data_IF_191748224154
#
_entry.id   IF_191748224154
#
_cell.length_a   1.000
_cell.length_b   1.000
_cell.length_c   1.000
_cell.angle_alpha   90.00
_cell.angle_beta   90.00
_cell.angle_gamma   90.00
#
_symmetry.space_group_name_H-M   'P 1'
#
loop_
_entity.id
_entity.type
_entity.pdbx_description
1 polymer ?
#
# COMPACT_ATOMS: atom_id res chain seq x y z
N UNK A 1 -43.45 -11.54 -21.72
CA UNK A 1 -43.29 -10.66 -21.93
C UNK A 1 -42.40 -9.50 -21.79
N UNK A 2 -42.59 -9.22 -20.40
CA UNK A 2 -41.99 -8.42 -19.72
C UNK A 2 -40.63 -9.05 -19.34
N UNK A 3 -40.15 -9.89 -18.71
CA UNK A 3 -38.75 -10.71 -18.91
C UNK A 3 -37.67 -10.94 -19.59
N UNK A 4 -38.45 -11.36 -20.93
CA UNK A 4 -37.41 -10.91 -22.19
C UNK A 4 -37.34 -9.98 -22.60
N UNK A 5 -37.85 -8.69 -22.23
CA UNK A 5 -37.81 -7.51 -22.81
C UNK A 5 -36.46 -7.08 -21.73
N UNK A 6 -36.83 -7.01 -20.33
CA UNK A 6 -35.29 -7.23 -19.46
C UNK A 6 -34.01 -7.37 -19.38
N UNK A 7 -34.49 -9.18 -20.14
CA UNK A 7 -33.35 -9.99 -20.07
C UNK A 7 -32.15 -9.47 -21.63
N UNK A 8 -33.00 -8.92 -22.46
CA UNK A 8 -32.21 -8.54 -23.69
C UNK A 8 -31.37 -7.03 -23.52
N UNK A 9 -32.14 -6.64 -22.69
CA UNK A 9 -31.40 -4.78 -22.37
C UNK A 9 -30.50 -5.57 -21.23
N UNK A 10 -30.16 -6.22 -20.79
CA UNK A 10 -28.98 -6.68 -19.44
C UNK A 10 -28.33 -7.12 -20.47
N UNK A 11 -28.43 -8.31 -21.50
CA UNK A 11 -27.69 -8.58 -22.81
C UNK A 11 -26.75 -7.37 -23.34
N UNK A 12 -27.50 -6.52 -23.74
CA UNK A 12 -26.99 -5.30 -24.27
C UNK A 12 -26.17 -4.53 -23.73
N UNK A 13 -26.25 -5.00 -22.41
CA UNK A 13 -25.07 -4.43 -21.13
C UNK A 13 -23.99 -4.65 -21.16
N UNK A 14 -23.59 -5.82 -21.20
CA UNK A 14 -22.81 -7.24 -20.70
C UNK A 14 -21.59 -6.31 -21.47
N UNK A 15 -21.92 -6.51 -22.98
CA UNK A 15 -20.61 -5.76 -23.28
C UNK A 15 -19.91 -5.07 -23.29
N UNK A 16 -20.51 -3.94 -22.65
CA UNK A 16 -20.25 -2.38 -22.01
C UNK A 16 -19.71 -2.51 -21.06
N UNK A 17 -20.29 -3.69 -20.30
CA UNK A 17 -19.24 -3.80 -19.04
C UNK A 17 -17.97 -4.69 -19.61
N UNK A 18 -18.12 -5.33 -20.27
CA UNK A 18 -16.37 -6.13 -20.61
C UNK A 18 -15.81 -4.96 -21.29
N UNK A 19 -16.05 -4.17 -21.76
CA UNK A 19 -14.88 -3.01 -22.25
C UNK A 19 -14.36 -1.88 -21.62
N UNK A 20 -15.85 -1.67 -20.74
CA UNK A 20 -15.17 -0.65 -19.61
C UNK A 20 -13.85 -1.18 -18.76
N UNK A 21 -14.41 -2.49 -18.14
CA UNK A 21 -12.98 -3.55 -17.42
C UNK A 21 -12.03 -3.28 -18.07
N UNK A 22 -11.97 -4.33 -19.63
CA UNK A 22 -10.81 -3.76 -19.86
C UNK A 22 -10.04 -2.87 -20.67
N UNK A 23 -10.52 -1.63 -20.51
CA UNK A 23 -10.06 -0.26 -20.29
C UNK A 23 -9.47 0.04 -19.16
N UNK A 24 -10.56 -0.15 -18.08
CA UNK A 24 -9.66 0.04 -16.18
C UNK A 24 -8.40 -0.62 -16.18
N UNK A 25 -7.96 -2.03 -17.19
CA UNK A 25 -7.00 -3.01 -16.52
C UNK A 25 -5.97 -2.22 -17.30
N UNK A 26 -6.26 -1.67 -18.59
CA UNK A 26 -5.13 -1.25 -19.06
C UNK A 26 -4.33 -0.24 -18.86
N UNK A 27 -5.28 0.47 -18.70
CA UNK A 27 -5.33 2.19 -18.37
C UNK A 27 -4.00 1.63 -16.70
N UNK A 28 -4.69 0.82 -15.89
CA UNK A 28 -4.18 0.47 -14.76
C UNK A 28 -2.92 -0.82 -14.82
N UNK A 29 -2.75 -1.41 -15.99
CA UNK A 29 -1.10 -1.61 -16.62
C UNK A 29 0.17 -0.50 -16.86
N UNK A 30 -0.97 0.17 -17.77
CA UNK A 30 0.12 1.36 -18.52
C UNK A 30 0.26 2.23 -17.20
N UNK A 31 -0.58 2.66 -16.24
CA UNK A 31 -0.27 3.60 -15.01
C UNK A 31 0.81 2.81 -14.54
N UNK A 32 0.65 1.03 -13.93
CA UNK A 32 1.72 0.69 -13.49
C UNK A 32 3.16 0.58 -13.72
N UNK A 33 3.24 0.34 -15.32
CA UNK A 33 4.19 0.50 -15.84
C UNK A 33 5.47 1.63 -15.70
N UNK A 34 4.85 2.44 -16.18
CA UNK A 34 4.97 4.05 -16.03
C UNK A 34 5.71 3.98 -14.84
N UNK A 35 4.95 3.99 -13.64
CA UNK A 35 5.57 3.73 -11.95
C UNK A 35 6.80 3.22 -11.92
N UNK A 36 6.82 2.18 -11.93
CA UNK A 36 7.68 1.15 -12.42
C UNK A 36 9.24 1.45 -12.93
N UNK A 37 8.76 1.70 -14.21
CA UNK A 37 9.85 2.73 -14.79
C UNK A 37 10.51 3.91 -13.92
N UNK A 38 9.89 4.56 -13.64
CA UNK A 38 10.34 5.89 -12.99
C UNK A 38 11.34 5.02 -11.69
N UNK A 39 10.48 4.52 -10.64
CA UNK A 39 11.16 3.74 -9.64
C UNK A 39 12.33 3.03 -10.02
N UNK A 40 12.80 2.54 -10.94
CA UNK A 40 14.17 2.01 -11.74
C UNK A 40 15.27 3.12 -12.02
N UNK A 41 14.56 4.26 -12.77
CA UNK A 41 15.55 5.44 -12.79
C UNK A 41 15.68 6.30 -11.51
N UNK A 42 14.57 5.95 -10.57
CA UNK A 42 14.99 6.49 -9.21
C UNK A 42 16.72 6.11 -8.39
N UNK A 43 17.16 6.61 -7.84
CA UNK A 43 18.27 6.82 -6.97
C UNK A 43 18.03 6.18 -5.48
N UNK A 44 16.86 6.23 -5.22
CA UNK A 44 16.24 5.73 -3.59
C UNK A 44 14.81 5.60 -3.74
N UNK A 45 14.36 4.61 -3.10
CA UNK A 45 12.88 4.81 -3.10
C UNK A 45 12.13 4.43 -1.53
N UNK A 46 10.86 4.29 -1.03
CA UNK A 46 10.79 4.44 -0.15
C UNK A 46 9.20 3.30 -0.10
N UNK A 47 9.03 2.31 0.40
CA UNK A 47 7.68 1.41 0.52
C UNK A 47 7.37 1.45 1.92
N UNK A 48 5.75 1.69 1.90
CA UNK A 48 4.65 1.93 2.85
C UNK A 48 3.55 0.25 2.91
N UNK A 49 3.83 -0.27 3.99
CA UNK A 49 3.06 -1.46 3.66
C UNK A 49 2.72 -1.34 5.10
N UNK A 50 0.62 -1.22 4.44
CA UNK A 50 -0.19 -1.46 5.28
C UNK A 50 -1.48 -2.86 4.88
N UNK A 51 -1.66 -3.35 6.35
CA UNK A 51 -2.59 -4.40 6.24
C UNK A 51 -3.83 -4.11 6.14
N UNK A 52 -4.90 -4.32 5.31
CA UNK A 52 -6.37 -4.02 5.44
C UNK A 52 -6.50 -5.71 5.24
N UNK A 53 -8.16 -5.10 6.69
CA UNK A 53 -8.42 -6.55 6.58
C UNK A 53 -9.94 -6.39 6.25
N UNK A 54 -10.69 -7.11 4.75
CA UNK A 54 -12.15 -6.77 4.23
C UNK A 54 -13.36 -6.75 5.38
N UNK A 55 -14.18 -6.72 4.91
CA UNK A 55 -15.32 -7.48 6.21
C UNK A 55 -15.65 -8.56 6.23
N UNK A 56 -15.29 -9.21 5.59
CA UNK A 56 -15.15 -10.75 5.17
C UNK A 56 -13.76 -11.85 6.37
N UNK A 57 -13.41 -10.70 6.91
CA UNK A 57 -11.96 -11.08 7.92
C UNK A 57 -11.09 -11.90 6.94
N UNK A 58 -10.94 -11.28 5.69
CA UNK A 58 -9.80 -11.47 4.51
C UNK A 58 -8.65 -10.45 4.98
N UNK A 59 -7.41 -10.81 4.88
CA UNK A 59 -6.61 -9.56 4.89
C UNK A 59 -5.63 -9.68 3.72
N UNK A 60 -5.32 -8.22 3.30
CA UNK A 60 -4.47 -8.10 2.27
C UNK A 60 -3.70 -6.83 2.34
N UNK A 61 -2.50 -7.15 2.03
CA UNK A 61 -1.16 -6.43 1.79
C UNK A 61 -1.34 -5.26 1.01
N UNK A 62 -1.36 -4.05 1.32
CA UNK A 62 -1.49 -3.05 0.76
C UNK A 62 0.11 -2.54 0.57
N UNK A 63 0.39 -1.88 -0.34
CA UNK A 63 2.35 -1.24 -0.72
C UNK A 63 1.96 -0.17 -1.63
N UNK A 64 2.53 1.00 -1.18
CA UNK A 64 2.52 2.18 -1.89
C UNK A 64 4.30 2.32 -1.75
N UNK A 65 4.54 3.02 -3.10
CA UNK A 65 5.79 3.50 -3.26
C UNK A 65 6.16 5.12 -3.84
N UNK A 66 6.75 5.46 -2.90
CA UNK A 66 7.35 6.65 -3.04
C UNK A 66 8.79 6.92 -3.43
N UNK A 67 9.17 7.43 -4.39
CA UNK A 67 10.15 7.77 -5.13
C UNK A 67 10.42 9.33 -5.80
N UNK A 68 11.53 9.25 -5.79
CA UNK A 68 12.74 10.19 -6.45
C UNK A 68 12.32 10.39 -8.69
N UNK A 69 12.03 11.03 -8.88
CA UNK A 69 11.51 11.58 -10.44
C UNK A 69 12.02 13.11 -11.00
N UNK A 70 12.79 13.15 -11.55
CA UNK A 70 13.38 14.41 -12.55
C UNK A 70 13.38 15.60 -11.13
N UNK A 71 13.34 15.12 -10.23
CA UNK A 71 13.64 16.24 -8.66
C UNK A 71 12.48 16.42 -8.13
N UNK A 72 11.67 15.84 -8.40
CA UNK A 72 10.45 15.45 -7.37
C UNK A 72 9.79 14.41 -6.64
N UNK A 73 9.57 14.65 -5.84
CA UNK A 73 8.81 12.90 -4.81
C UNK A 73 7.40 13.14 -5.90
N UNK A 74 7.47 11.56 -6.19
CA UNK A 74 6.11 10.82 -6.10
C UNK A 74 5.51 10.06 -5.38
N UNK A 75 4.63 9.55 -5.14
CA UNK A 75 3.81 8.29 -4.24
C UNK A 75 2.79 7.97 -4.98
N UNK A 76 2.89 6.81 -5.96
CA UNK A 76 2.33 5.71 -5.97
C UNK A 76 1.84 4.49 -5.38
N UNK A 77 0.66 4.11 -6.01
CA UNK A 77 -0.14 2.34 -4.92
C UNK A 77 0.50 1.44 -5.92
N UNK A 78 1.36 0.69 -5.40
CA UNK A 78 1.97 -0.21 -6.11
C UNK A 78 1.20 -1.37 -6.28
N UNK A 79 0.74 -2.02 -5.58
CA UNK A 79 -0.37 -3.46 -5.29
C UNK A 79 -1.07 -3.64 -4.19
N UNK A 80 -2.13 -4.36 -4.31
CA UNK A 80 -2.94 -4.36 -3.22
C UNK A 80 -3.49 -6.05 -3.61
N UNK A 81 -2.61 -7.15 -2.44
CA UNK A 81 -2.45 -8.75 -2.72
C UNK A 81 -3.21 -9.76 -1.65
N UNK A 82 -3.72 -10.58 -1.44
CA UNK A 82 -4.59 -11.16 -0.59
C UNK A 82 -3.43 -12.23 0.02
N UNK A 83 -3.90 -12.14 1.55
CA UNK A 83 -2.79 -12.78 2.58
C UNK A 83 -3.75 -13.79 2.75
N UNK A 84 -3.46 -15.26 1.80
CA UNK A 84 -4.36 -16.26 2.44
C UNK A 84 -3.89 -17.39 3.59
N UNK A 85 -2.27 -17.04 3.70
CA UNK A 85 -2.36 -17.95 4.45
C UNK A 85 -1.75 -17.82 5.75
N UNK A 86 -2.60 -16.18 5.97
CA UNK A 86 -2.26 -15.62 7.10
C UNK A 86 -1.34 -14.22 7.25
N UNK A 87 -1.22 -13.65 8.34
CA UNK A 87 -0.66 -12.17 8.26
C UNK A 87 0.68 -12.18 8.93
N UNK A 88 1.25 -13.75 8.66
CA UNK A 88 2.92 -13.76 9.35
C UNK A 88 3.78 -12.54 8.45
N UNK A 89 5.16 -11.96 9.33
CA UNK A 89 6.11 -11.43 8.59
C UNK A 89 6.78 -12.25 7.32
N UNK A 90 7.09 -13.69 7.46
CA UNK A 90 7.34 -13.90 6.57
C UNK A 90 6.43 -14.37 5.14
N UNK A 91 5.56 -14.61 5.50
CA UNK A 91 4.50 -14.57 4.48
C UNK A 91 4.61 -12.89 3.39
N UNK A 92 4.24 -12.23 4.07
CA UNK A 92 4.17 -10.54 4.03
C UNK A 92 5.80 -10.49 3.16
N UNK A 93 6.80 -10.83 3.32
CA UNK A 93 7.73 -10.08 2.91
C UNK A 93 7.84 -11.59 1.58
N UNK A 94 7.58 -12.84 1.78
CA UNK A 94 7.29 -13.32 0.82
C UNK A 94 6.73 -12.95 -0.40
N UNK A 95 5.88 -12.50 -0.22
CA UNK A 95 4.43 -12.09 -1.17
C UNK A 95 5.35 -10.56 -2.02
N UNK A 96 6.03 -9.62 -0.89
CA UNK A 96 6.83 -8.71 -1.39
C UNK A 96 8.05 -8.71 -2.41
N UNK A 97 8.59 -9.57 -1.84
CA UNK A 97 9.69 -10.00 -2.63
C UNK A 97 9.83 -10.70 -3.99
N UNK A 98 8.49 -11.67 -3.96
CA UNK A 98 8.29 -12.13 -5.27
C UNK A 98 7.90 -10.88 -6.15
N UNK A 99 7.19 -9.87 -5.47
CA UNK A 99 6.43 -8.58 -6.22
C UNK A 99 7.70 -8.17 -7.59
N UNK A 100 8.87 -7.60 -6.15
CA UNK A 100 9.75 -6.65 -6.31
C UNK A 100 10.58 -7.69 -7.49
N UNK A 101 10.97 -9.03 -7.14
CA UNK A 101 11.39 -9.49 -8.22
C UNK A 101 10.82 -9.70 -9.48
N UNK A 102 9.88 -10.08 -9.59
CA UNK A 102 8.96 -10.06 -10.97
C UNK A 102 8.83 -8.94 -11.83
N UNK A 103 8.84 -7.43 -10.89
CA UNK A 103 9.24 -6.05 -11.92
C UNK A 103 10.46 -5.76 -12.02
N UNK A 104 11.37 -6.71 -11.72
CA UNK A 104 12.69 -6.60 -11.87
C UNK A 104 13.24 -4.86 -11.34
N UNK A 105 12.77 -4.54 -9.70
CA UNK A 105 13.00 -3.99 -8.97
C UNK A 105 14.52 -4.39 -8.72
N UNK A 106 15.66 -3.54 -8.15
CA UNK A 106 16.30 -4.17 -6.72
C UNK A 106 16.26 -3.62 -5.76
N UNK A 107 16.38 -4.49 -5.06
CA UNK A 107 16.58 -3.59 -3.30
C UNK A 107 18.02 -2.65 -3.03
N UNK A 108 17.84 -1.21 -3.74
CA UNK A 108 19.03 -0.65 -3.48
C UNK A 108 19.21 -0.59 -2.12
N UNK A 109 20.23 0.02 -1.79
CA UNK A 109 21.36 0.53 -0.62
C UNK A 109 20.61 1.08 -0.19
N UNK A 110 19.43 2.34 -0.82
CA UNK A 110 18.89 3.56 0.25
C UNK A 110 17.69 2.84 -0.13
N UNK A 111 16.82 2.37 0.31
CA UNK A 111 15.77 1.95 0.32
C UNK A 111 14.54 2.31 2.36
N UNK A 112 13.95 2.94 1.91
CA UNK A 112 12.98 3.60 3.40
C UNK A 112 12.24 2.52 3.28
N UNK A 113 11.52 1.72 4.60
CA UNK A 113 10.40 1.35 4.96
C UNK A 113 9.66 1.91 5.92
N UNK A 114 8.08 2.26 5.48
CA UNK A 114 7.24 2.45 6.24
C UNK A 114 6.38 1.50 6.83
N UNK A 115 5.77 1.32 8.25
CA UNK A 115 4.87 -0.19 8.63
C UNK A 115 4.05 0.59 9.61
N UNK A 116 2.99 0.01 9.78
CA UNK A 116 1.84 -0.14 11.44
C UNK A 116 2.84 -0.26 12.31
N UNK A 117 3.59 -1.27 12.90
CA UNK A 117 4.14 -1.36 13.87
C UNK A 117 3.80 -2.69 13.90
N UNK A 118 2.54 -3.29 14.00
CA UNK A 118 2.25 -4.04 13.87
C UNK A 118 3.47 -5.79 13.96
N UNK A 119 3.33 -6.76 15.09
CA UNK A 119 3.85 -8.03 15.34
C UNK A 119 4.44 -8.67 13.89
N UNK A 120 3.62 -8.61 13.02
CA UNK A 120 3.91 -8.73 11.58
C UNK A 120 5.04 -8.30 11.53
N UNK A 121 4.84 -6.86 11.45
CA UNK A 121 5.67 -6.04 10.73
C UNK A 121 7.65 -5.88 10.99
N UNK A 122 7.07 -5.91 12.74
CA UNK A 122 8.31 -5.18 13.12
C UNK A 122 8.67 -6.09 14.33
N UNK A 123 8.55 -7.53 14.76
CA UNK A 123 8.93 -8.45 15.67
C UNK A 123 10.39 -8.58 15.42
N UNK A 124 10.72 -8.76 16.41
CA UNK A 124 12.68 -8.58 16.33
C UNK A 124 13.38 -9.91 15.82
N UNK A 125 12.51 -11.11 14.95
CA UNK A 125 13.17 -12.24 14.87
C UNK A 125 12.23 -12.44 13.70
N UNK A 126 11.22 -12.10 13.53
CA UNK A 126 10.46 -12.62 12.07
C UNK A 126 9.85 -11.54 11.24
N UNK A 127 10.16 -9.99 12.02
CA UNK A 127 9.13 -9.12 11.58
C UNK A 127 9.61 -8.99 9.83
N UNK A 128 9.00 -8.67 9.02
CA UNK A 128 8.74 -7.91 7.75
C UNK A 128 9.93 -6.79 7.74
N UNK A 129 10.22 -6.42 8.47
CA UNK A 129 11.56 -5.50 8.71
C UNK A 129 13.00 -6.18 9.08
N UNK A 130 12.86 -6.98 9.38
CA UNK A 130 14.03 -7.75 9.81
C UNK A 130 14.52 -8.50 8.83
N UNK A 131 13.46 -9.11 7.74
CA UNK A 131 13.70 -9.44 6.51
C UNK A 131 14.08 -8.52 5.37
N UNK A 132 13.54 -7.65 5.41
CA UNK A 132 13.43 -7.00 4.29
C UNK A 132 15.39 -6.47 4.39
N UNK A 133 15.80 -6.17 5.75
CA UNK A 133 17.24 -6.13 6.26
C UNK A 133 18.38 -6.78 5.78
N UNK A 134 17.83 -8.06 5.69
CA UNK A 134 18.94 -9.27 5.22
C UNK A 134 18.76 -9.12 3.56
N UNK A 135 18.06 -8.76 2.88
CA UNK A 135 18.50 -7.93 1.66
C UNK A 135 18.50 -6.88 1.12
N UNK A 136 18.42 -6.04 2.11
CA UNK A 136 18.92 -4.71 1.95
C UNK A 136 19.58 -4.11 3.13
N UNK A 137 20.62 -4.04 3.95
CA UNK A 137 21.05 -3.96 5.15
C UNK A 137 21.29 -2.99 5.40
N UNK A 138 21.45 -1.46 4.58
CA UNK A 138 21.04 -0.21 4.67
C UNK A 138 19.73 0.31 4.44
N UNK A 139 18.90 -0.12 4.72
CA UNK A 139 17.68 0.42 4.63
C UNK A 139 17.32 1.35 5.96
N UNK A 140 16.50 1.94 6.10
CA UNK A 140 15.54 2.81 7.32
C UNK A 140 13.87 2.58 7.55
N UNK A 141 13.93 2.06 8.81
CA UNK A 141 12.90 2.09 8.69
C UNK A 141 12.03 2.59 9.65
N UNK A 142 10.90 3.64 9.46
CA UNK A 142 9.91 4.45 10.23
C UNK A 142 8.76 3.54 10.93
N UNK A 143 8.11 4.03 11.65
CA UNK A 143 6.85 3.58 12.45
C UNK A 143 6.21 4.84 11.30
N UNK A 144 5.17 3.84 10.93
CA UNK A 144 3.96 4.98 10.25
C UNK A 144 2.94 6.49 10.97
N UNK A 145 3.43 7.72 10.67
CA UNK A 145 3.27 8.79 11.44
C UNK A 145 1.57 8.60 11.23
N UNK A 146 0.06 8.21 10.21
CA UNK A 146 -0.71 7.93 10.61
C UNK A 146 -1.36 6.87 12.03
N UNK A 147 -0.59 6.04 11.08
CA UNK A 147 -0.66 4.83 12.73
C UNK A 147 -0.37 4.94 13.97
N UNK A 148 0.96 5.96 14.18
CA UNK A 148 1.02 6.28 15.56
C UNK A 148 0.37 7.48 15.84
N UNK A 149 -0.33 8.45 14.98
CA UNK A 149 -1.29 9.45 15.90
C UNK A 149 -2.90 9.14 15.95
N UNK A 150 -3.09 7.49 15.23
CA UNK A 150 -4.31 7.48 15.48
C UNK A 150 -3.87 6.29 16.88
N UNK A 151 -2.65 5.60 17.39
CA UNK A 151 -2.79 4.82 18.45
C UNK A 151 -2.76 6.15 19.59
N UNK A 152 -2.25 7.52 19.59
CA UNK A 152 -2.25 8.41 20.92
C UNK A 152 -3.33 8.60 20.75
N UNK A 153 -4.45 8.88 19.80
CA UNK A 153 -5.67 8.96 19.90
C UNK A 153 -6.33 8.79 21.01
N UNK A 154 -6.26 7.43 20.34
CA UNK A 154 -7.06 6.14 21.40
C UNK A 154 -6.70 5.94 22.55
N UNK A 155 -5.35 6.61 23.26
CA UNK A 155 -4.77 6.89 24.71
C UNK A 155 -5.45 7.75 24.88
N UNK A 156 -5.83 8.92 24.28
CA UNK A 156 -6.26 10.57 25.07
C UNK A 156 -7.35 10.11 25.99
N UNK A 157 -7.12 10.79 27.43
CA UNK A 157 -8.11 11.08 28.11
C UNK A 157 -9.56 11.83 27.70
N UNK A 158 -11.21 11.10 28.05
CA UNK A 158 -12.11 11.59 27.65
C UNK A 158 -12.20 12.97 27.75
N UNK A 159 -11.37 14.00 28.25
CA UNK A 159 -11.52 15.52 28.51
C UNK A 159 -10.69 16.08 27.56
N UNK A 160 -10.22 15.16 26.41
CA UNK A 160 -9.67 15.91 25.13
C UNK A 160 -10.63 15.07 24.02
N UNK A 161 -11.82 14.77 24.10
CA UNK A 161 -12.47 14.58 23.42
C UNK A 161 -12.69 15.24 21.64
N UNK A 162 -13.07 16.81 22.00
CA UNK A 162 -12.57 17.84 20.97
C UNK A 162 -11.64 17.44 20.10
N UNK A 163 -10.15 17.38 20.70
CA UNK A 163 -8.78 17.14 19.68
C UNK A 163 -9.03 15.76 19.00
N UNK A 164 -9.31 14.91 20.14
CA UNK A 164 -9.53 13.46 19.29
C UNK A 164 -10.59 14.06 17.90
N UNK A 165 -11.76 14.06 18.00
CA UNK A 165 -12.63 14.74 17.07
C UNK A 165 -12.11 15.14 15.97
N UNK A 166 -11.13 16.32 16.11
CA UNK A 166 -10.55 17.14 14.85
C UNK A 166 -9.58 16.41 13.88
N UNK A 167 -8.85 15.33 15.09
CA UNK A 167 -7.62 14.47 14.79
C UNK A 167 -7.96 13.70 13.99
N UNK A 168 -9.39 12.90 14.06
CA UNK A 168 -10.30 11.57 13.48
C UNK A 168 -10.59 12.54 11.53
N UNK A 169 -11.45 13.92 12.01
CA UNK A 169 -11.67 14.77 10.45
C UNK A 169 -10.36 14.83 9.71
N UNK A 170 -9.12 14.89 10.39
CA UNK A 170 -8.32 15.50 9.48
C UNK A 170 -7.31 14.49 8.99
N UNK A 171 -7.37 13.22 9.60
CA UNK A 171 -7.03 12.02 9.14
C UNK A 171 -7.89 11.20 8.00
N UNK A 172 -9.19 11.38 8.06
CA UNK A 172 -10.27 11.22 6.76
C UNK A 172 -9.97 12.55 5.87
N UNK A 173 -9.61 13.42 5.85
CA UNK A 173 -9.35 14.27 5.15
C UNK A 173 -8.22 14.18 4.59
N UNK A 174 -6.54 14.03 5.04
CA UNK A 174 -5.80 14.22 4.30
C UNK A 174 -5.30 12.37 4.29
N UNK A 175 -5.10 12.00 3.01
CA UNK A 175 -3.82 11.20 2.38
C UNK A 175 -2.80 11.56 1.58
N UNK A 176 -2.34 13.08 2.00
CA UNK A 176 -0.74 13.72 1.58
C UNK A 176 0.45 12.93 2.92
N UNK A 177 1.19 12.58 2.48
CA UNK A 177 2.32 12.43 2.73
C UNK A 177 3.40 13.98 2.90
N UNK A 178 3.22 14.23 4.05
CA UNK A 178 4.44 15.37 3.97
C UNK A 178 5.77 15.08 5.19
N UNK A 179 6.75 15.05 4.13
CA UNK A 179 8.08 15.16 4.92
C UNK A 179 8.70 14.54 5.75
N UNK A 180 9.21 12.77 5.57
CA UNK A 180 10.30 12.15 6.29
C UNK A 180 10.63 11.46 5.89
N UNK A 181 11.34 11.27 4.79
CA UNK A 181 11.94 10.42 4.01
C UNK A 181 13.13 10.37 3.16
N UNK A 182 13.51 11.73 2.69
CA UNK A 182 14.33 12.18 2.02
C UNK A 182 15.77 12.71 2.45
N UNK A 183 15.73 13.52 4.11
CA UNK A 183 16.54 14.14 4.94
C UNK A 183 17.77 13.35 5.43
#
# INVERSE_FOLDING_TARGET
MCREKAAKQLDLLTPLKDTVIHRIIDMAADVKSTSLEHVKMSRCFSLQLDEFVDPVDLASLLIYIRYEFEGTSHEDFLFCKPLPTGTTGEHIFQLLNEYIEENGIDWIERIGVCTDGARAMTSRHSGVVVQIREVAPDMKWTHCSICREVLAIKKMPEDLKSVRLCCELYQGSNNEFTSALLD
#
